data_IF_730709739536
#
_entry.id   IF_730709739536
#
_cell.length_a   1.000
_cell.length_b   1.000
_cell.length_c   1.000
_cell.angle_alpha   90.00
_cell.angle_beta   90.00
_cell.angle_gamma   90.00
#
_symmetry.space_group_name_H-M   'P 1'
#
loop_
_entity.id
_entity.type
_entity.pdbx_description
1 polymer ?
#
# COMPACT_ATOMS: atom_id res chain seq x y z
N UNK A 1 -2.05 -13.76 -0.85
CA UNK A 1 -0.29 -14.16 -1.63
C UNK A 1 -0.41 -12.71 -1.25
N UNK A 2 1.26 -12.06 -1.14
CA UNK A 2 2.30 -11.70 -0.04
C UNK A 2 2.74 -12.23 1.01
N UNK A 3 1.79 -11.95 2.03
CA UNK A 3 1.75 -12.60 3.47
C UNK A 3 2.39 -14.02 3.52
N UNK A 4 1.79 -14.80 2.36
CA UNK A 4 1.49 -16.34 3.06
C UNK A 4 0.25 -17.29 3.79
N UNK A 5 -0.69 -16.31 4.79
CA UNK A 5 -1.59 -16.52 5.39
C UNK A 5 -2.52 -15.65 5.10
N UNK A 6 -4.07 -16.50 5.39
CA UNK A 6 -4.98 -15.52 5.92
C UNK A 6 -5.64 -14.81 6.64
N UNK A 7 -5.99 -13.27 5.76
CA UNK A 7 -6.33 -12.37 6.42
C UNK A 7 -7.57 -11.78 6.38
N UNK A 8 -8.29 -12.30 8.20
CA UNK A 8 -9.40 -12.21 8.03
C UNK A 8 -10.32 -11.00 8.26
N UNK A 9 -11.86 -10.95 7.61
CA UNK A 9 -11.94 -9.37 7.12
C UNK A 9 -13.67 -9.65 7.63
N UNK A 10 -14.25 -8.05 7.84
CA UNK A 10 -15.52 -8.01 8.56
C UNK A 10 -16.32 -6.66 7.95
N UNK A 11 -16.65 -6.44 7.57
CA UNK A 11 -17.54 -5.45 6.89
C UNK A 11 -18.09 -4.73 8.10
N UNK A 12 -18.13 -3.15 8.15
CA UNK A 12 -18.54 -2.14 9.08
C UNK A 12 -18.84 -1.22 8.24
N UNK A 13 -19.34 -0.32 8.88
CA UNK A 13 -19.63 0.78 8.33
C UNK A 13 -18.76 1.91 7.70
N UNK A 14 -19.27 2.70 7.21
CA UNK A 14 -18.57 3.95 6.60
C UNK A 14 -18.20 4.98 7.28
N UNK A 15 -16.67 4.86 7.68
CA UNK A 15 -16.29 6.29 9.08
C UNK A 15 -16.49 7.65 7.86
N UNK A 16 -17.38 8.48 8.61
CA UNK A 16 -17.50 9.89 8.24
C UNK A 16 -16.76 10.54 7.43
N UNK A 17 -16.17 11.22 6.60
CA UNK A 17 -15.25 12.23 6.16
C UNK A 17 -14.44 11.26 4.93
N UNK A 18 -14.22 9.99 4.78
CA UNK A 18 -13.84 9.06 3.84
C UNK A 18 -14.65 9.41 2.68
N UNK A 19 -14.01 9.79 1.26
CA UNK A 19 -14.77 9.55 0.13
C UNK A 19 -14.51 8.24 -0.44
N UNK A 20 -15.45 7.77 -1.78
CA UNK A 20 -15.61 6.75 -2.01
C UNK A 20 -14.62 5.94 -2.51
N UNK A 21 -13.64 7.13 -3.67
CA UNK A 21 -12.52 6.77 -4.36
C UNK A 21 -11.75 8.29 -4.19
N UNK A 22 -10.59 8.07 -4.27
CA UNK A 22 -9.43 9.02 -4.33
C UNK A 22 -7.90 8.31 -4.84
N UNK A 23 -7.76 9.16 -6.01
CA UNK A 23 -7.02 8.77 -6.81
C UNK A 23 -5.94 10.24 -7.90
N UNK A 24 -5.29 9.75 -7.47
CA UNK A 24 -4.64 11.36 -7.66
C UNK A 24 -3.46 11.11 -9.52
N UNK A 25 -3.79 12.23 -10.53
CA UNK A 25 -2.95 11.78 -11.72
C UNK A 25 -1.20 12.16 -11.23
N UNK A 26 -0.71 11.39 -11.92
CA UNK A 26 0.72 11.53 -12.15
C UNK A 26 1.11 12.48 -13.29
N UNK A 27 0.87 12.83 -14.13
CA UNK A 27 0.88 13.43 -15.67
C UNK A 27 1.82 15.03 -15.04
N UNK A 28 1.30 15.42 -14.70
CA UNK A 28 2.40 16.84 -14.12
C UNK A 28 3.90 16.45 -13.90
N UNK A 29 3.79 15.13 -13.28
CA UNK A 29 5.30 15.00 -12.68
C UNK A 29 5.99 14.26 -13.68
N UNK A 30 5.58 13.19 -14.10
CA UNK A 30 6.25 13.01 -15.55
C UNK A 30 6.37 14.28 -16.48
N UNK A 31 5.69 15.13 -17.14
CA UNK A 31 6.06 15.92 -17.72
C UNK A 31 6.55 16.97 -17.55
N UNK A 32 7.01 17.00 -15.80
CA UNK A 32 7.25 18.44 -15.33
C UNK A 32 9.17 18.06 -14.57
N UNK A 33 9.21 16.56 -14.79
CA UNK A 33 10.25 16.22 -13.90
C UNK A 33 10.92 14.97 -14.78
N UNK A 34 10.20 14.40 -15.44
CA UNK A 34 10.85 13.13 -16.35
C UNK A 34 10.85 11.90 -15.23
N UNK A 35 9.79 12.28 -14.05
CA UNK A 35 9.71 10.99 -13.31
C UNK A 35 8.73 10.00 -13.48
N UNK A 36 9.41 8.53 -13.36
CA UNK A 36 9.42 7.46 -14.11
C UNK A 36 8.81 6.43 -12.55
N UNK A 37 7.60 6.52 -12.52
CA UNK A 37 7.71 5.08 -11.01
C UNK A 37 8.11 3.73 -11.42
N UNK A 38 9.04 3.68 -10.34
CA UNK A 38 10.12 2.31 -10.61
C UNK A 38 9.30 1.19 -10.02
N UNK A 39 8.62 1.28 -9.20
CA UNK A 39 7.68 0.38 -8.36
C UNK A 39 6.40 0.75 -8.72
N UNK A 40 5.22 0.51 -9.67
CA UNK A 40 3.89 0.91 -9.95
C UNK A 40 3.23 -0.37 -8.79
N UNK A 41 4.00 -1.57 -8.89
CA UNK A 41 3.04 -2.69 -8.31
C UNK A 41 2.44 -2.78 -7.22
N UNK A 42 1.00 -3.06 -7.06
CA UNK A 42 0.88 -2.87 -5.72
C UNK A 42 1.00 -4.14 -4.98
N UNK A 43 1.27 -5.38 -5.77
CA UNK A 43 1.67 -6.81 -4.87
C UNK A 43 3.06 -6.20 -4.44
N UNK A 44 4.33 -5.83 -5.55
CA UNK A 44 5.72 -5.27 -4.83
C UNK A 44 5.69 -4.23 -3.61
N UNK A 45 4.67 -3.59 -4.03
CA UNK A 45 4.87 -2.29 -2.44
C UNK A 45 4.41 -3.10 -1.48
N UNK A 46 3.45 -3.77 -1.15
CA UNK A 46 2.49 -5.34 -0.18
C UNK A 46 3.83 -5.90 0.17
N UNK A 47 4.63 -5.89 -0.45
CA UNK A 47 5.54 -6.97 -0.24
C UNK A 47 7.02 -6.85 0.60
N UNK A 48 7.90 -5.25 0.16
CA UNK A 48 8.69 -4.55 0.64
C UNK A 48 8.16 -3.87 2.22
N UNK A 49 6.74 -3.72 2.23
CA UNK A 49 5.82 -3.51 3.71
C UNK A 49 5.63 -4.42 4.27
N UNK A 50 5.33 -5.61 3.42
CA UNK A 50 5.76 -6.81 4.71
C UNK A 50 7.25 -7.52 4.91
N UNK A 51 7.96 -7.23 4.09
CA UNK A 51 9.38 -7.77 4.68
C UNK A 51 9.57 -6.74 5.88
N UNK A 52 9.12 -5.70 5.72
CA UNK A 52 9.62 -4.21 6.68
C UNK A 52 9.02 -4.64 8.05
N UNK A 53 7.75 -4.79 8.24
CA UNK A 53 6.98 -4.94 9.48
C UNK A 53 7.29 -6.64 10.21
N UNK A 54 7.55 -7.54 9.05
CA UNK A 54 8.24 -8.63 9.93
C UNK A 54 9.51 -8.88 10.80
N UNK A 55 10.47 -7.29 10.60
CA UNK A 55 11.39 -7.32 11.52
C UNK A 55 11.30 -6.67 12.22
N UNK A 56 10.18 -6.14 12.72
CA UNK A 56 9.83 -5.13 14.01
C UNK A 56 9.20 -6.67 14.92
N UNK A 57 8.63 -7.74 14.20
CA UNK A 57 8.36 -8.54 15.54
C UNK A 57 8.94 -9.47 15.99
N UNK A 58 10.21 -9.38 15.77
CA UNK A 58 11.25 -10.36 16.39
C UNK A 58 12.02 -9.05 17.69
N UNK A 59 11.50 -8.00 17.79
CA UNK A 59 12.15 -6.90 18.91
C UNK A 59 11.22 -6.50 20.26
N UNK A 60 10.26 -7.86 20.26
CA UNK A 60 9.44 -7.77 21.44
C UNK A 60 9.71 -9.09 22.02
N UNK A 61 10.20 -9.74 23.00
CA UNK A 61 10.57 -10.72 23.80
C UNK A 61 9.19 -10.56 24.88
#
# INVERSE_FOLDING_TARGET
KVTGHPVPETAAPRRGGDPAVLVASAATAVERLGWTPSRADLAGIIADAWQFARREDTATP
#
